data_IF_719140201241
#
_entry.id   IF_719140201241
#
_cell.length_a   1.000
_cell.length_b   1.000
_cell.length_c   1.000
_cell.angle_alpha   90.00
_cell.angle_beta   90.00
_cell.angle_gamma   90.00
#
_symmetry.space_group_name_H-M   'P 1'
#
loop_
_entity.id
_entity.type
_entity.pdbx_description
1 polymer ?
#
# COMPACT_ATOMS: atom_id res chain seq x y z
N UNK A 1 16.37 1.93 -4.88
CA UNK A 1 15.47 1.06 -5.64
C UNK A 1 14.45 0.44 -5.37
N UNK A 2 13.59 0.27 -5.76
CA UNK A 2 11.88 -0.69 -5.86
C UNK A 2 12.83 -2.27 -6.29
N UNK A 3 12.87 -3.31 -4.84
CA UNK A 3 13.14 -4.41 -6.04
C UNK A 3 11.47 -5.17 -6.79
N UNK A 4 11.81 -6.35 -7.06
CA UNK A 4 10.44 -6.94 -7.66
C UNK A 4 9.50 -7.10 -6.52
N UNK A 5 10.12 -7.63 -5.77
CA UNK A 5 9.51 -7.88 -4.25
C UNK A 5 8.86 -6.68 -3.61
N UNK A 6 9.33 -6.04 -3.50
CA UNK A 6 8.63 -4.62 -2.16
C UNK A 6 7.87 -4.25 -3.70
N UNK A 7 8.02 -4.13 -4.85
CA UNK A 7 6.94 -3.68 -5.41
C UNK A 7 5.45 -4.85 -5.26
N UNK A 8 5.55 -5.97 -5.32
CA UNK A 8 4.14 -6.69 -5.14
C UNK A 8 4.29 -6.37 -4.00
N UNK A 9 4.67 -6.40 -2.76
CA UNK A 9 4.25 -6.18 -1.46
C UNK A 9 3.15 -4.56 -1.30
N UNK A 10 3.76 -3.44 -2.08
CA UNK A 10 3.07 -2.26 -2.50
C UNK A 10 1.52 -2.55 -3.32
N UNK A 11 1.61 -3.41 -4.50
CA UNK A 11 0.21 -4.30 -4.13
C UNK A 11 -0.38 -4.80 -3.78
N UNK A 12 -0.31 -5.61 -2.99
CA UNK A 12 -0.59 -6.29 -1.84
C UNK A 12 -1.35 -5.31 -1.06
N UNK A 13 -0.82 -4.47 0.04
CA UNK A 13 -0.84 -3.36 0.26
C UNK A 13 -2.12 -2.89 -0.17
N UNK A 14 -2.43 -2.56 -1.51
CA UNK A 14 -3.38 -1.73 -2.00
C UNK A 14 -4.53 -2.34 -2.31
N UNK A 15 -4.51 -4.03 -3.00
CA UNK A 15 -5.58 -4.17 -3.55
C UNK A 15 -6.11 -5.44 -1.58
N UNK A 16 -5.83 -5.33 -0.87
CA UNK A 16 -5.87 -6.08 0.31
C UNK A 16 -4.55 -5.77 1.68
N UNK A 17 -5.09 -4.77 2.41
CA UNK A 17 -4.10 -4.27 3.29
C UNK A 17 -3.96 -5.02 4.28
N UNK A 18 -5.23 -5.53 4.92
CA UNK A 18 -5.71 -6.53 6.13
C UNK A 18 -5.26 -8.19 5.63
N UNK A 19 -4.80 -8.62 4.28
CA UNK A 19 -3.60 -9.85 4.12
C UNK A 19 -2.46 -9.46 3.90
N UNK A 20 -1.97 -8.48 4.44
CA UNK A 20 -0.32 -7.84 4.33
C UNK A 20 0.33 -8.45 5.96
N UNK A 21 0.95 -9.31 5.84
CA UNK A 21 2.16 -9.91 6.55
C UNK A 21 2.83 -8.54 7.30
N UNK A 22 2.46 -7.56 8.67
CA UNK A 22 3.31 -6.25 9.01
C UNK A 22 4.68 -6.69 9.20
N UNK A 23 5.04 -8.22 9.39
CA UNK A 23 6.23 -8.86 10.27
C UNK A 23 7.48 -9.08 8.80
N UNK A 24 6.85 -8.54 7.42
CA UNK A 24 7.76 -8.40 6.55
C UNK A 24 8.75 -7.62 6.55
N UNK A 25 10.22 -7.62 6.12
CA UNK A 25 10.92 -6.61 5.80
C UNK A 25 10.58 -5.46 4.95
N UNK A 26 10.15 -5.91 3.74
CA UNK A 26 9.96 -5.09 2.71
C UNK A 26 8.77 -4.37 3.40
N UNK A 27 7.84 -4.13 4.37
CA UNK A 27 6.86 -3.56 4.76
C UNK A 27 7.67 -2.13 5.45
N UNK A 28 8.79 -2.71 6.44
CA UNK A 28 9.50 -1.92 7.17
C UNK A 28 9.78 -0.63 5.95
N UNK A 29 10.80 -1.86 4.62
CA UNK A 29 11.37 -0.65 3.60
C UNK A 29 10.19 0.63 3.34
N UNK A 30 9.45 -0.34 2.88
CA UNK A 30 8.44 0.51 2.07
C UNK A 30 7.48 1.84 3.08
N UNK A 31 8.13 1.44 4.40
CA UNK A 31 7.18 2.57 5.70
C UNK A 31 8.20 3.71 5.57
N UNK A 32 9.82 3.17 5.42
CA UNK A 32 10.67 4.24 5.45
C UNK A 32 11.12 5.27 4.25
N UNK A 33 10.72 4.55 2.77
CA UNK A 33 10.59 5.23 1.69
C UNK A 33 9.24 6.06 1.57
N UNK A 34 8.17 6.19 2.98
CA UNK A 34 7.01 6.87 3.11
C UNK A 34 6.12 6.38 1.59
N UNK A 35 5.96 5.22 1.42
CA UNK A 35 5.31 4.64 0.05
C UNK A 35 3.72 3.71 0.76
N UNK A 36 4.11 3.29 2.08
CA UNK A 36 3.16 3.00 3.03
C UNK A 36 3.54 3.79 4.15
N UNK A 37 2.37 3.69 5.36
CA UNK A 37 1.95 4.10 6.32
C UNK A 37 1.12 2.94 7.18
N UNK A 38 1.35 3.22 8.84
CA UNK A 38 0.43 2.34 9.35
C UNK A 38 -0.80 2.71 10.22
N UNK A 39 -2.00 2.70 9.81
CA UNK A 39 -2.84 3.31 10.51
C UNK A 39 -3.34 2.25 11.70
N UNK A 40 -3.53 2.59 12.98
CA UNK A 40 -4.11 2.04 14.03
C UNK A 40 -5.98 2.41 13.72
N UNK A 41 -6.34 0.79 13.64
CA UNK A 41 -7.60 0.71 13.90
C UNK A 41 -8.29 0.87 15.47
N UNK A 42 -9.75 0.83 15.75
CA UNK A 42 -10.13 1.41 16.56
C UNK A 42 -10.33 -0.34 17.34
N UNK A 43 -10.19 -1.29 16.77
CA UNK A 43 -9.86 -2.24 17.09
C UNK A 43 -8.41 -2.64 17.94
N UNK A 44 -7.77 -2.14 17.76
CA UNK A 44 -5.98 -1.98 18.43
C UNK A 44 -5.15 -2.64 17.11
N UNK A 45 -5.54 -3.10 15.99
CA UNK A 45 -4.68 -3.58 15.57
C UNK A 45 -3.99 -2.75 14.58
N UNK A 46 -2.77 -2.99 14.37
CA UNK A 46 -2.15 -2.18 13.18
C UNK A 46 -2.63 -2.69 11.54
N UNK A 47 -2.94 -1.71 10.82
CA UNK A 47 -3.31 -2.17 9.46
C UNK A 47 -2.08 -1.09 8.15
N UNK A 48 -1.27 -1.71 7.40
CA UNK A 48 -0.61 -1.24 6.67
C UNK A 48 -1.61 -0.20 5.76
N UNK A 49 -1.35 1.14 5.03
CA UNK A 49 -2.01 1.62 4.24
C UNK A 49 -1.25 2.21 3.34
N UNK A 50 -1.55 2.21 1.89
CA UNK A 50 -0.82 2.72 0.74
C UNK A 50 -0.90 4.44 1.02
N UNK A 51 0.39 5.23 1.04
CA UNK A 51 0.49 6.77 0.82
C UNK A 51 -0.18 7.26 -0.85
N UNK A 52 -0.04 8.45 -0.62
CA UNK A 52 0.45 9.19 -1.59
C UNK A 52 1.05 8.97 -2.76
N UNK A 53 2.10 8.66 -2.63
CA UNK A 53 3.31 8.36 -2.81
C UNK A 53 3.44 7.50 -3.48
N UNK A 54 2.85 6.37 -2.65
CA UNK A 54 2.97 4.73 -2.72
C UNK A 54 1.87 4.57 -4.24
N UNK A 55 1.24 4.99 -4.33
CA UNK A 55 -0.24 4.87 -5.24
C UNK A 55 0.59 5.74 -6.41
N UNK A 56 0.87 6.76 -6.57
CA UNK A 56 1.99 7.50 -7.71
C UNK A 56 2.67 6.57 -8.59
N UNK A 57 3.47 5.51 -7.56
CA UNK A 57 4.28 4.83 -8.00
C UNK A 57 3.75 3.79 -8.68
N UNK A 58 2.52 3.40 -7.95
CA UNK A 58 1.91 1.99 -8.96
C UNK A 58 1.90 2.57 -10.18
N UNK A 59 0.82 3.55 -10.57
CA UNK A 59 0.50 4.77 -11.27
C UNK A 59 1.56 4.85 -12.11
N UNK A 60 2.42 5.03 -11.98
CA UNK A 60 3.85 5.54 -13.11
C UNK A 60 4.15 4.12 -13.74
N UNK A 61 4.30 2.67 -12.89
CA UNK A 61 4.32 2.02 -13.60
C UNK A 61 3.59 1.00 -14.49
N UNK A 62 2.16 1.36 -14.05
CA UNK A 62 1.22 1.08 -15.07
C UNK A 62 1.15 1.95 -16.67
N UNK A 63 1.70 3.06 -16.32
CA UNK A 63 2.29 4.06 -17.30
C UNK A 63 3.15 3.20 -18.65
N UNK A 64 3.95 2.57 -17.63
CA UNK A 64 5.34 2.44 -18.57
C UNK A 64 4.98 1.07 -19.39
N UNK A 65 3.67 0.31 -19.23
CA UNK A 65 3.24 -1.01 -20.06
C UNK A 65 2.49 -2.42 -18.93
N UNK A 66 2.56 -1.76 -18.08
CA UNK A 66 1.74 -3.13 -17.00
C UNK A 66 0.60 -2.90 -17.01
N UNK A 67 -0.55 -4.18 -17.75
CA UNK A 67 -2.43 -4.25 -17.30
C UNK A 67 -2.31 -4.32 -15.45
N UNK A 68 -2.41 -2.77 -15.03
CA UNK A 68 -3.15 -2.99 -13.61
C UNK A 68 -4.11 -2.40 -14.19
N UNK A 69 -5.56 -2.98 -13.59
CA UNK A 69 -6.54 -2.24 -13.99
C UNK A 69 -6.95 -2.45 -12.16
N UNK A 70 -6.78 -1.19 -11.78
CA UNK A 70 -6.92 -0.70 -10.20
C UNK A 70 -8.74 -1.19 -10.17
N UNK A 71 -8.67 -2.31 -8.74
CA UNK A 71 -9.97 -2.72 -8.04
C UNK A 71 -10.12 -0.78 -7.50
N UNK A 72 -10.96 -0.39 -8.05
CA UNK A 72 -11.74 0.94 -7.26
C UNK A 72 -11.92 0.55 -5.84
N UNK A 73 -10.87 1.52 -5.19
CA UNK A 73 -11.10 1.48 -3.69
C UNK A 73 -12.54 1.71 -3.05
N UNK A 74 -12.78 0.98 -2.68
CA UNK A 74 -14.17 0.70 -1.80
C UNK A 74 -14.09 1.59 -0.28
N UNK A 75 -12.98 2.61 -0.61
CA UNK A 75 -12.42 3.28 0.65
C UNK A 75 -13.19 5.22 0.48
N UNK A 76 -14.75 4.32 1.28
CA UNK A 76 -15.46 5.11 1.54
C UNK A 76 -15.14 5.82 3.10
N UNK A 77 -14.08 6.85 3.04
CA UNK A 77 -15.36 7.80 4.03
C UNK A 77 -15.05 7.22 5.56
N UNK A 78 -13.96 7.62 6.06
CA UNK A 78 -13.80 7.80 7.05
C UNK A 78 -12.89 8.88 7.95
N UNK A 79 -12.94 10.15 7.09
CA UNK A 79 -12.78 11.03 7.98
C UNK A 79 -14.07 11.37 8.65
N UNK A 80 -14.11 11.15 9.95
CA UNK A 80 -14.85 12.24 10.73
C UNK A 80 -14.18 12.85 12.30
N UNK A 81 -13.49 13.78 12.26
CA UNK A 81 -13.40 14.56 13.41
C UNK A 81 -13.82 13.58 14.56
#
# INVERSE_FOLDING_TARGET
>A
MLTPHEFATLMLVRDGPDEVDLTRAEISTLVERHLVSMERLESGHHRPYLTHDGDSVLKAVVRTGGAYAPRACSFGLKRRT
#
